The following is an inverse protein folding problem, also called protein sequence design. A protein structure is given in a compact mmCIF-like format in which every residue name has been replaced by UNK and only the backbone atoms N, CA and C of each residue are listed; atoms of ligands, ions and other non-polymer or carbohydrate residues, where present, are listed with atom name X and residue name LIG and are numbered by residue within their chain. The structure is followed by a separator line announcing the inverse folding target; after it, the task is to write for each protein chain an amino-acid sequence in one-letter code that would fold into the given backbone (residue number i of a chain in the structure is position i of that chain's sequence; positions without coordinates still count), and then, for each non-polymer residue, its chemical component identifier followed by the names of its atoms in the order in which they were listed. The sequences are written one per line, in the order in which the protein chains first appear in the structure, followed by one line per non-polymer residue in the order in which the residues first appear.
data_IF_649832560917
#
_entry.id   IF_649832560917
#
_cell.length_a   1.000
_cell.length_b   1.000
_cell.length_c   1.000
_cell.angle_alpha   90.00
_cell.angle_beta   90.00
_cell.angle_gamma   90.00
#
_symmetry.space_group_name_H-M   'P 1'
#
loop_
_entity.id
_entity.type
_entity.pdbx_description
1 polymer ?
#
# COMPACT_ATOMS: atom_id res chain seq x y z
N UNK A 1 45.30 -10.35 20.87
CA UNK A 1 45.06 -9.52 19.54
C UNK A 1 44.11 -8.49 19.59
N UNK A 2 44.88 -7.31 19.77
CA UNK A 2 45.38 -6.25 18.84
C UNK A 2 44.39 -6.08 17.54
N UNK A 3 44.00 -4.88 17.44
CA UNK A 3 44.35 -3.31 18.43
C UNK A 3 43.67 -2.22 17.67
N UNK A 4 43.68 -1.29 18.87
CA UNK A 4 43.49 0.43 18.82
C UNK A 4 42.27 0.97 18.31
N UNK A 5 41.67 1.60 18.45
CA UNK A 5 41.00 3.29 18.41
C UNK A 5 42.44 4.10 18.92
N UNK A 6 42.45 5.28 17.29
CA UNK A 6 43.43 6.54 17.64
C UNK A 6 42.75 7.59 18.20
N UNK A 7 42.98 8.04 19.32
CA UNK A 7 43.45 9.26 20.30
C UNK A 7 43.10 10.99 19.21
N UNK A 8 42.31 11.91 19.84
CA UNK A 8 42.94 11.68 21.28
C UNK A 8 42.34 12.94 22.28
N UNK A 9 42.72 12.11 23.22
CA UNK A 9 42.47 12.94 24.48
C UNK A 9 43.43 13.73 24.76
N UNK A 10 42.32 15.09 25.04
CA UNK A 10 42.95 16.06 25.73
C UNK A 10 44.78 15.64 26.00
N UNK A 11 45.31 16.58 25.96
CA UNK A 11 46.93 17.52 26.57
C UNK A 11 46.63 18.04 27.77
N UNK A 12 46.40 17.41 29.13
CA UNK A 12 47.25 18.45 30.09
C UNK A 12 48.74 18.53 30.18
N UNK A 13 48.86 19.48 30.00
CA UNK A 13 50.26 20.22 29.38
C UNK A 13 50.33 20.90 31.25
N UNK A 14 51.06 19.98 32.03
CA UNK A 14 51.05 21.21 33.12
C UNK A 14 53.16 21.13 32.60
N UNK A 15 53.33 22.87 32.89
CA UNK A 15 54.65 22.88 32.32
C UNK A 15 54.67 24.34 33.84
N UNK A 16 55.65 23.49 35.15
CA UNK A 16 56.30 24.46 35.44
C UNK A 16 57.09 25.15 34.90
N UNK A 17 57.40 26.15 34.95
CA UNK A 17 58.82 26.83 34.47
C UNK A 17 59.53 27.02 35.40
N UNK A 18 60.68 26.55 35.41
CA UNK A 18 61.92 26.24 36.57
C UNK A 18 62.59 27.06 35.85
N UNK A 19 62.74 28.65 36.21
CA UNK A 19 64.16 29.30 35.95
C UNK A 19 65.05 28.43 35.65
N UNK A 20 65.46 28.67 34.05
CA UNK A 20 66.98 28.79 33.96
C UNK A 20 67.57 29.53 33.19
N UNK A 21 68.19 31.02 33.55
CA UNK A 21 69.23 32.02 32.73
C UNK A 21 70.40 31.77 33.41
N UNK A 22 71.14 30.23 32.65
CA UNK A 22 72.47 30.83 33.11
C UNK A 22 72.62 32.14 32.39
N UNK A 23 73.28 32.92 32.45
CA UNK A 23 74.30 33.76 32.28
C UNK A 23 75.35 33.93 33.10
N UNK A 24 76.16 33.31 33.54
CA UNK A 24 77.27 33.86 34.32
C UNK A 24 78.24 34.95 33.79
N UNK A 25 77.65 35.90 34.04
CA UNK A 25 78.31 37.16 33.67
C UNK A 25 79.56 37.51 34.71
N UNK A 26 80.55 37.09 34.17
CA UNK A 26 82.03 37.59 35.14
C UNK A 26 81.63 38.81 36.23
N UNK A 27 82.18 38.97 37.35
CA UNK A 27 82.83 39.98 37.95
C UNK A 27 83.74 40.57 37.36
N UNK A 28 84.18 40.77 36.57
CA UNK A 28 84.86 41.77 35.88
C UNK A 28 85.17 43.37 36.92
N UNK A 29 85.49 43.33 37.96
CA UNK A 29 86.20 44.29 38.45
C UNK A 29 87.71 44.67 37.66
N UNK A 30 87.36 45.26 36.61
CA UNK A 30 88.69 46.09 35.92
C UNK A 30 89.25 47.41 37.59
N UNK A 31 89.76 46.65 37.82
CA UNK A 31 90.85 47.23 39.24
C UNK A 31 91.69 47.82 37.84
N UNK A 32 91.85 49.40 37.13
CA UNK A 32 92.34 49.50 36.49
C UNK A 32 93.14 51.12 37.32
N UNK A 33 93.99 50.50 37.71
CA UNK A 33 95.15 51.18 39.03
C UNK A 33 95.56 52.17 38.08
N UNK A 34 94.81 53.64 37.96
CA UNK A 34 96.11 54.64 37.54
C UNK A 34 95.71 55.57 38.50
N UNK A 35 96.78 55.53 40.04
CA UNK A 35 96.07 56.24 40.92
C UNK A 35 96.94 57.48 40.31
N UNK A 36 96.31 58.12 40.78
CA UNK A 36 95.82 60.13 40.72
C UNK A 36 94.46 60.87 40.58
N UNK A 37 93.52 59.83 40.32
CA UNK A 37 92.08 60.45 40.14
C UNK A 37 91.20 59.97 41.31
N UNK A 38 91.27 60.01 42.91
CA UNK A 38 90.54 59.34 43.73
C UNK A 38 89.85 58.01 43.18
N UNK A 39 89.08 57.42 44.71
CA UNK A 39 88.43 55.99 44.56
C UNK A 39 86.45 55.89 44.33
N UNK A 40 86.38 55.72 43.15
CA UNK A 40 84.94 55.98 43.07
C UNK A 40 84.36 54.36 42.99
N UNK A 41 83.17 54.38 42.95
CA UNK A 41 81.84 53.41 42.88
C UNK A 41 81.17 53.80 41.81
N UNK A 42 80.11 52.82 41.41
CA UNK A 42 78.61 52.85 40.84
C UNK A 42 77.88 51.77 41.75
N UNK A 43 76.96 51.84 41.73
CA UNK A 43 75.83 50.92 41.90
C UNK A 43 74.47 51.20 42.15
N UNK A 44 74.04 50.36 40.82
CA UNK A 44 72.18 50.50 40.49
C UNK A 44 71.49 49.76 41.87
N UNK A 45 70.69 50.80 42.17
CA UNK A 45 70.05 50.37 43.13
C UNK A 45 68.65 49.83 43.24
N UNK A 46 67.59 49.22 43.87
CA UNK A 46 66.82 48.44 43.49
C UNK A 46 65.51 48.97 43.07
N UNK A 47 65.19 50.42 43.22
CA UNK A 47 64.56 51.34 43.05
C UNK A 47 64.52 52.45 41.30
N UNK A 48 65.77 51.67 40.94
CA UNK A 48 66.38 52.19 39.30
C UNK A 48 67.24 53.57 39.61
N UNK A 49 67.44 54.02 40.30
CA UNK A 49 68.30 54.92 40.81
C UNK A 49 69.77 54.70 41.00
N UNK A 50 71.00 55.38 40.91
CA UNK A 50 72.04 55.01 40.37
C UNK A 50 72.87 55.85 41.79
N UNK A 51 73.20 55.31 42.50
CA UNK A 51 74.29 55.61 43.59
C UNK A 51 75.33 55.91 43.41
N UNK A 52 75.85 56.87 43.27
CA UNK A 52 77.43 57.18 43.17
C UNK A 52 78.06 57.69 44.45
N UNK A 53 79.40 57.14 44.32
CA UNK A 53 80.68 57.86 45.45
C UNK A 53 81.85 58.12 44.75
N UNK A 54 82.36 58.70 44.64
CA UNK A 54 83.36 59.54 45.02
C UNK A 54 84.17 60.14 45.61
N UNK A 55 85.52 60.04 46.11
CA UNK A 55 86.29 60.64 46.97
C UNK A 55 87.28 61.48 46.17
N UNK A 56 87.36 62.86 46.20
CA UNK A 56 88.30 63.58 45.25
C UNK A 56 89.59 63.45 46.06
N UNK A 57 90.54 63.65 45.66
CA UNK A 57 91.79 64.01 46.52
C UNK A 57 92.14 65.87 46.33
N UNK A 58 93.02 66.16 46.77
CA UNK A 58 93.16 67.59 46.64
C UNK A 58 94.25 67.35 46.14
N UNK A 59 94.39 67.45 44.95
CA UNK A 59 95.76 67.98 44.31
C UNK A 59 95.36 69.56 43.21
N UNK A 60 96.19 70.20 43.06
CA UNK A 60 96.27 71.51 42.47
C UNK A 60 96.68 71.38 40.83
N UNK A 61 95.55 71.71 39.79
CA UNK A 61 95.39 71.66 38.37
C UNK A 61 95.51 70.42 37.57
N UNK A 62 95.41 69.42 37.75
CA UNK A 62 95.05 68.42 36.96
C UNK A 62 93.16 68.15 36.77
N UNK A 63 92.46 68.32 35.53
CA UNK A 63 91.09 67.72 35.42
C UNK A 63 91.53 66.69 35.25
N UNK A 64 90.78 65.78 35.96
CA UNK A 64 90.41 64.18 35.55
C UNK A 64 89.47 64.01 34.27
N UNK A 65 89.31 63.16 33.88
CA UNK A 65 88.63 62.73 32.64
C UNK A 65 87.10 62.51 32.78
N UNK A 66 86.26 62.95 32.16
CA UNK A 66 84.76 62.63 32.58
C UNK A 66 84.56 61.48 32.98
N UNK A 67 83.96 61.13 33.49
CA UNK A 67 83.94 59.56 34.37
C UNK A 67 83.08 59.32 34.54
N UNK A 68 81.40 59.98 33.98
CA UNK A 68 80.53 59.21 33.94
C UNK A 68 79.79 58.23 33.30
N UNK A 69 80.06 57.20 33.85
CA UNK A 69 79.72 55.93 32.92
C UNK A 69 78.43 55.21 32.94
N UNK A 70 77.40 55.60 34.06
CA UNK A 70 76.22 55.44 34.09
C UNK A 70 75.49 55.79 33.47
N UNK A 71 75.33 56.35 31.93
CA UNK A 71 74.69 56.45 31.38
C UNK A 71 74.19 55.29 30.24
N UNK A 72 74.87 54.41 30.14
CA UNK A 72 74.74 53.49 28.87
C UNK A 72 74.03 51.98 29.55
N UNK A 73 74.08 51.99 30.79
CA UNK A 73 73.10 50.96 31.34
C UNK A 73 71.84 50.94 31.84
N UNK A 74 71.46 52.43 32.38
CA UNK A 74 69.91 52.73 32.65
C UNK A 74 69.33 53.31 31.18
N UNK A 75 70.56 53.93 29.88
CA UNK A 75 69.64 53.94 28.71
C UNK A 75 69.26 52.46 28.29
N UNK A 76 69.89 51.45 28.38
CA UNK A 76 69.67 50.34 27.68
C UNK A 76 68.13 49.36 29.10
N UNK A 77 68.05 50.31 29.97
CA UNK A 77 67.16 49.28 31.26
C UNK A 77 65.95 50.15 30.65
N UNK A 78 65.90 51.60 30.56
CA UNK A 78 64.85 52.45 30.11
C UNK A 78 64.24 51.76 28.30
N UNK A 79 64.92 51.79 27.10
CA UNK A 79 64.75 50.94 25.75
C UNK A 79 64.09 49.79 26.17
N UNK A 80 64.91 48.87 26.85
CA UNK A 80 64.07 47.63 26.94
C UNK A 80 62.67 47.47 27.59
N UNK A 81 62.49 48.49 28.63
CA UNK A 81 61.13 48.47 29.59
C UNK A 81 59.96 49.43 28.97
N UNK A 82 60.79 50.65 27.74
CA UNK A 82 59.32 50.93 26.83
C UNK A 82 59.31 49.36 25.98
N UNK A 83 60.45 48.74 25.23
CA UNK A 83 60.61 47.74 23.97
C UNK A 83 59.22 46.74 25.07
N UNK A 84 59.21 46.74 26.49
CA UNK A 84 58.36 45.23 26.95
C UNK A 84 57.11 45.99 27.00
N UNK A 85 56.75 47.68 27.43
CA UNK A 85 55.30 48.44 27.16
C UNK A 85 54.98 48.21 26.10
N UNK A 86 55.60 47.87 24.85
CA UNK A 86 55.06 48.25 23.82
C UNK A 86 54.57 46.64 22.96
N UNK A 87 55.53 45.43 23.69
CA UNK A 87 54.83 43.81 24.14
C UNK A 87 53.74 44.38 24.51
N UNK A 88 53.79 44.05 25.67
CA UNK A 88 52.65 44.12 26.63
C UNK A 88 51.34 44.73 25.74
N UNK A 89 51.26 46.04 25.37
CA UNK A 89 50.04 46.58 24.49
C UNK A 89 49.69 45.59 23.28
N UNK A 90 50.91 44.76 22.17
CA UNK A 90 50.24 44.65 21.34
C UNK A 90 50.19 43.16 21.64
N UNK A 91 50.76 42.71 22.97
CA UNK A 91 49.68 41.55 23.69
C UNK A 91 48.39 41.64 24.08
N UNK A 92 48.25 42.96 24.59
CA UNK A 92 46.44 43.35 24.40
C UNK A 92 45.50 43.17 23.82
N UNK A 93 46.28 43.73 22.31
CA UNK A 93 45.12 44.00 21.32
C UNK A 93 45.08 42.56 20.51
N UNK A 94 45.95 41.72 20.46
CA UNK A 94 46.15 40.38 20.10
C UNK A 94 44.91 39.61 21.11
N UNK A 95 45.30 39.91 22.33
CA UNK A 95 44.03 39.02 23.26
C UNK A 95 42.31 39.73 23.33
N UNK A 96 42.64 41.24 22.60
CA UNK A 96 40.91 41.55 22.09
C UNK A 96 40.63 40.51 21.28
N UNK A 97 41.34 40.81 20.50
CA UNK A 97 40.75 40.09 18.61
C UNK A 97 40.56 39.04 18.90
N UNK A 98 41.61 37.79 19.69
CA UNK A 98 40.96 36.53 20.44
C UNK A 98 39.83 36.36 20.97
N UNK A 99 38.96 37.24 21.78
CA UNK A 99 38.21 37.36 22.42
C UNK A 99 36.99 37.78 22.10
N UNK A 100 37.16 38.71 20.62
CA UNK A 100 36.08 38.50 19.61
C UNK A 100 35.74 37.38 18.81
N UNK A 101 37.54 36.38 18.37
CA UNK A 101 36.93 35.53 17.49
C UNK A 101 36.26 34.34 18.40
N UNK A 102 36.58 34.62 19.82
CA UNK A 102 35.97 33.68 20.78
C UNK A 102 34.74 34.22 21.05
N UNK A 103 34.11 34.80 21.04
CA UNK A 103 32.88 35.62 21.30
C UNK A 103 31.96 34.67 19.76
N UNK A 104 32.83 35.44 18.39
CA UNK A 104 32.03 34.64 17.27
C UNK A 104 31.54 33.82 17.17
N UNK A 105 32.74 32.51 17.84
CA UNK A 105 33.00 31.08 17.86
C UNK A 105 31.74 30.29 18.11
N UNK A 106 31.64 31.20 19.48
CA UNK A 106 30.49 30.59 20.59
C UNK A 106 28.98 31.08 20.14
N UNK A 107 28.50 31.83 18.92
CA UNK A 107 27.46 32.14 18.29
C UNK A 107 27.52 31.34 17.33
N UNK A 108 28.41 30.74 16.40
CA UNK A 108 28.33 29.77 15.46
C UNK A 108 27.98 28.56 16.24
N UNK A 109 28.55 28.62 16.93
CA UNK A 109 28.49 27.00 17.97
C UNK A 109 27.10 26.73 18.61
N UNK A 110 26.36 28.33 18.96
CA UNK A 110 24.68 28.44 18.97
C UNK A 110 23.96 28.08 17.97
N UNK A 111 23.83 28.94 17.03
CA UNK A 111 23.53 28.47 15.69
C UNK A 111 23.42 26.94 15.31
N UNK A 112 24.35 26.23 15.68
CA UNK A 112 24.85 25.00 14.88
C UNK A 112 23.71 24.03 15.51
N UNK A 113 24.14 24.35 17.35
CA UNK A 113 22.93 23.30 18.66
C UNK A 113 21.73 23.53 17.76
N UNK A 114 20.75 24.95 18.03
CA UNK A 114 19.28 24.68 17.44
C UNK A 114 19.16 24.16 15.80
N UNK A 115 20.06 24.38 14.99
CA UNK A 115 20.05 23.69 14.00
C UNK A 115 20.18 22.16 13.78
N UNK A 116 20.76 21.36 14.24
CA UNK A 116 21.01 20.16 15.01
C UNK A 116 19.44 19.96 15.77
N UNK A 117 19.04 20.39 16.90
CA UNK A 117 17.86 20.35 17.52
C UNK A 117 16.68 20.53 16.69
N UNK A 118 16.60 21.34 15.67
CA UNK A 118 15.40 21.15 14.75
C UNK A 118 15.41 20.18 13.82
N UNK A 119 16.51 19.76 12.76
CA UNK A 119 16.54 18.43 12.59
C UNK A 119 16.58 17.31 13.26
N UNK A 120 16.81 17.34 14.27
CA UNK A 120 16.27 15.76 15.18
C UNK A 120 14.95 15.79 15.34
N UNK A 121 14.37 17.05 15.62
CA UNK A 121 13.08 17.33 15.94
C UNK A 121 12.24 16.31 14.51
N UNK A 122 12.97 17.37 13.61
CA UNK A 122 12.18 16.80 11.91
C UNK A 122 12.59 15.40 12.04
N UNK A 123 13.56 14.65 12.10
CA UNK A 123 13.52 13.65 11.55
C UNK A 123 13.14 12.45 12.99
N UNK A 124 12.43 12.73 13.82
CA UNK A 124 11.84 12.00 14.47
C UNK A 124 10.42 11.92 14.45
N UNK A 125 10.34 13.42 13.61
CA UNK A 125 8.56 13.23 12.95
C UNK A 125 8.56 12.40 12.25
N UNK A 126 9.81 12.75 10.96
CA UNK A 126 9.79 11.57 9.87
C UNK A 126 9.62 9.87 10.43
N UNK A 127 10.46 9.46 11.19
CA UNK A 127 10.32 8.21 11.92
C UNK A 127 8.85 7.60 12.29
N UNK A 128 8.50 8.52 13.07
CA UNK A 128 6.59 8.04 13.43
C UNK A 128 6.38 8.14 12.58
N UNK A 129 6.21 8.76 11.32
CA UNK A 129 5.49 9.28 10.08
C UNK A 129 5.76 7.03 9.04
N UNK A 130 6.95 7.05 9.54
CA UNK A 130 7.55 5.84 8.86
C UNK A 130 7.10 4.58 9.31
N UNK A 131 7.23 4.59 10.86
CA UNK A 131 6.46 3.50 11.32
C UNK A 131 4.85 3.32 11.04
N UNK A 132 4.25 4.48 11.48
CA UNK A 132 2.73 4.54 11.23
C UNK A 132 2.74 3.68 9.83
N UNK A 133 3.40 4.02 8.81
CA UNK A 133 2.97 3.39 7.42
C UNK A 133 3.52 2.40 7.05
N UNK A 134 4.19 1.71 7.92
CA UNK A 134 4.92 0.23 8.25
C UNK A 134 3.90 -0.67 8.68
N UNK A 135 3.02 0.52 10.09
CA UNK A 135 1.84 -0.64 9.83
C UNK A 135 1.02 -0.42 9.53
N UNK A 136 0.68 0.70 8.94
CA UNK A 136 -1.02 0.66 7.89
C UNK A 136 -0.46 -0.24 6.21
N UNK A 137 0.48 -0.40 6.01
CA UNK A 137 1.49 -1.39 5.07
C UNK A 137 1.25 -3.08 5.10
N UNK A 138 1.64 -2.98 6.63
CA UNK A 138 1.10 -4.43 7.41
C UNK A 138 0.16 -5.12 7.38
N UNK A 139 -0.94 -3.96 7.62
CA UNK A 139 -2.76 -4.24 7.85
C UNK A 139 -3.21 -4.45 6.08
N UNK A 140 -2.60 -3.58 5.52
CA UNK A 140 -3.26 -3.11 3.77
C UNK A 140 -2.74 -5.08 3.19
N UNK A 141 -1.47 -5.71 3.62
CA UNK A 141 -0.85 -6.68 2.96
C UNK A 141 -1.82 -7.78 3.97
N UNK A 142 -1.84 -7.79 5.16
CA UNK A 142 -2.96 -8.87 5.79
C UNK A 142 -4.28 -8.89 5.27
N UNK A 143 -4.97 -7.89 4.71
CA UNK A 143 -6.04 -7.70 3.92
C UNK A 143 -6.04 -8.21 2.73
N UNK A 144 -4.80 -7.82 1.87
CA UNK A 144 -4.86 -8.42 0.61
C UNK A 144 -4.78 -10.14 0.59
N UNK A 145 -4.16 -10.62 1.71
CA UNK A 145 -3.88 -11.78 1.78
C UNK A 145 -5.02 -12.68 2.12
N UNK A 146 -6.07 -12.29 2.94
CA UNK A 146 -7.15 -12.84 3.54
C UNK A 146 -8.56 -12.52 1.85
N UNK A 147 -8.13 -11.35 1.08
CA UNK A 147 -9.20 -11.30 -0.37
C UNK A 147 -8.59 -12.12 -1.27
N UNK A 148 -7.06 -12.29 -1.22
CA UNK A 148 -7.06 -13.60 -2.42
C UNK A 148 -7.22 -15.13 -1.28
N UNK A 149 -7.48 -15.23 0.09
CA UNK A 149 -8.33 -16.88 -0.09
C UNK A 149 -9.58 -16.73 -0.59
N UNK A 150 -10.50 -15.08 -0.01
CA UNK A 150 -11.62 -15.01 -0.41
C UNK A 150 -12.17 -15.65 -2.02
N UNK A 151 -11.67 -15.47 -2.40
CA UNK A 151 -11.04 -15.20 -3.96
C UNK A 151 -10.73 -16.82 -4.47
N UNK A 152 -9.86 -17.23 -3.84
CA UNK A 152 -9.69 -18.66 -4.35
C UNK A 152 -10.83 -19.54 -3.66
N UNK A 153 -11.34 -19.16 -2.87
CA UNK A 153 -12.36 -20.26 -2.35
C UNK A 153 -13.72 -20.00 -2.88
N UNK A 154 -14.48 -18.86 -3.44
CA UNK A 154 -14.87 -18.12 -4.43
C UNK A 154 -15.00 -18.81 -5.60
N UNK A 155 -14.26 -19.22 -6.06
CA UNK A 155 -13.91 -19.98 -7.51
C UNK A 155 -13.93 -21.27 -7.31
N UNK A 156 -13.36 -21.45 -6.40
CA UNK A 156 -13.75 -23.21 -6.04
C UNK A 156 -15.29 -23.70 -5.93
N UNK A 157 -16.05 -22.69 -5.08
CA UNK A 157 -17.49 -22.82 -5.07
C UNK A 157 -18.08 -22.52 -6.37
N UNK A 158 -17.97 -21.13 -7.26
CA UNK A 158 -17.99 -21.25 -8.40
C UNK A 158 -17.34 -21.98 -9.58
N UNK A 159 -16.81 -22.83 -9.36
CA UNK A 159 -16.05 -24.36 -9.82
C UNK A 159 -17.32 -25.74 -9.72
N UNK A 160 -17.38 -25.50 -8.40
CA UNK A 160 -18.78 -26.87 -8.09
C UNK A 160 -19.90 -26.51 -8.65
N UNK A 161 -20.22 -25.41 -8.36
CA UNK A 161 -21.37 -24.89 -8.65
C UNK A 161 -21.71 -25.35 -10.53
N UNK A 162 -21.10 -24.62 -11.20
CA UNK A 162 -20.68 -24.68 -12.51
C UNK A 162 -20.73 -26.22 -13.04
N UNK A 163 -20.05 -27.12 -12.27
CA UNK A 163 -19.95 -28.31 -12.42
C UNK A 163 -21.44 -29.39 -12.15
N UNK A 164 -22.23 -28.64 -11.21
CA UNK A 164 -23.63 -29.31 -10.73
C UNK A 164 -24.42 -28.64 -11.95
N UNK A 165 -24.09 -26.86 -12.47
CA UNK A 165 -24.96 -26.35 -13.13
C UNK A 165 -24.93 -27.33 -14.59
N UNK A 166 -23.82 -28.21 -14.70
CA UNK A 166 -23.27 -28.95 -16.45
C UNK A 166 -24.32 -30.04 -15.79
N UNK A 167 -23.86 -30.30 -14.90
CA UNK A 167 -25.10 -31.96 -14.57
C UNK A 167 -26.40 -31.66 -14.61
N UNK A 168 -27.03 -30.15 -14.16
CA UNK A 168 -28.60 -30.05 -14.43
C UNK A 168 -28.69 -29.89 -15.66
N UNK A 169 -27.91 -29.39 -16.75
CA UNK A 169 -27.73 -29.31 -18.18
C UNK A 169 -27.70 -30.19 -18.89
N UNK A 170 -26.73 -31.47 -18.35
CA UNK A 170 -26.93 -32.74 -19.46
C UNK A 170 -27.68 -33.71 -18.61
N UNK A 171 -28.38 -33.51 -17.40
CA UNK A 171 -29.06 -34.06 -17.25
C UNK A 171 -30.25 -33.53 -16.39
N UNK A 172 -31.33 -32.98 -17.58
CA UNK A 172 -32.31 -32.18 -17.07
C UNK A 172 -33.66 -33.17 -16.96
N UNK A 173 -33.63 -34.27 -15.55
CA UNK A 173 -34.66 -34.65 -15.28
C UNK A 173 -35.85 -34.18 -15.47
N UNK A 174 -36.47 -34.77 -16.60
CA UNK A 174 -37.90 -34.11 -16.59
C UNK A 174 -39.04 -34.83 -15.32
N UNK A 175 -39.01 -34.32 -14.14
CA UNK A 175 -40.00 -34.97 -13.44
C UNK A 175 -41.55 -34.73 -13.68
N UNK A 176 -41.60 -36.13 -14.39
CA UNK A 176 -42.84 -36.17 -14.64
C UNK A 176 -43.75 -36.40 -13.36
N UNK A 177 -45.07 -35.23 -12.89
CA UNK A 177 -45.72 -35.88 -12.14
C UNK A 177 -47.03 -36.65 -12.70
N UNK A 178 -46.07 -38.23 -12.30
CA UNK A 178 -47.12 -39.26 -13.28
C UNK A 178 -48.36 -39.56 -12.23
N UNK A 179 -49.34 -39.05 -11.91
CA UNK A 179 -50.32 -39.53 -10.88
C UNK A 179 -51.24 -40.39 -11.63
N UNK A 180 -50.91 -41.35 -10.89
CA UNK A 180 -51.53 -42.38 -11.55
C UNK A 180 -53.37 -43.22 -11.29
N UNK A 181 -53.89 -42.54 -11.67
CA UNK A 181 -55.15 -42.53 -11.08
C UNK A 181 -55.37 -44.34 -11.45
N UNK A 182 -54.82 -44.70 -10.30
CA UNK A 182 -55.32 -46.20 -10.14
C UNK A 182 -56.69 -46.42 -10.01
N UNK A 183 -57.59 -47.57 -10.77
CA UNK A 183 -58.61 -47.86 -9.97
C UNK A 183 -58.43 -48.37 -8.43
N UNK A 184 -59.61 -48.58 -7.70
CA UNK A 184 -59.38 -49.10 -6.09
C UNK A 184 -58.28 -50.29 -5.97
N UNK A 185 -57.35 -50.09 -5.30
CA UNK A 185 -57.13 -51.64 -4.60
C UNK A 185 -56.49 -50.97 -2.76
N UNK A 186 -57.05 -51.25 -2.01
CA UNK A 186 -56.92 -51.17 -0.35
C UNK A 186 -56.08 -49.97 0.24
N UNK A 187 -56.34 -49.37 1.42
CA UNK A 187 -55.65 -48.27 1.76
C UNK A 187 -54.91 -49.18 3.13
N UNK A 188 -53.26 -48.87 2.62
CA UNK A 188 -52.19 -49.13 3.39
C UNK A 188 -51.12 -48.33 3.29
N UNK A 189 -50.85 -47.79 1.81
CA UNK A 189 -49.41 -47.16 1.53
C UNK A 189 -49.79 -46.15 1.19
N UNK A 190 -49.67 -44.62 1.74
CA UNK A 190 -49.92 -43.54 1.47
C UNK A 190 -48.89 -42.64 2.38
N UNK A 191 -47.44 -42.83 1.35
CA UNK A 191 -46.33 -42.16 1.88
C UNK A 191 -45.30 -42.02 1.16
N UNK A 192 -45.17 -40.95 0.30
CA UNK A 192 -44.61 -40.65 -1.15
C UNK A 192 -44.97 -41.38 -2.38
N UNK A 193 -45.53 -40.29 -3.28
CA UNK A 193 -45.33 -40.70 -4.88
C UNK A 193 -44.17 -40.90 -5.08
N UNK A 194 -43.18 -41.95 -5.10
CA UNK A 194 -42.42 -42.47 -6.36
C UNK A 194 -41.95 -41.85 -7.62
N UNK A 195 -41.48 -41.09 -7.64
CA UNK A 195 -40.80 -40.16 -9.01
C UNK A 195 -40.24 -41.59 -9.51
N UNK A 196 -40.70 -42.09 -10.48
CA UNK A 196 -40.02 -42.90 -11.28
C UNK A 196 -39.22 -42.19 -12.61
N UNK A 197 -37.89 -42.34 -11.89
CA UNK A 197 -36.41 -41.49 -13.13
C UNK A 197 -36.66 -41.93 -14.07
N UNK A 198 -38.13 -41.71 -15.68
CA UNK A 198 -37.80 -42.54 -16.98
C UNK A 198 -36.62 -41.55 -17.49
N UNK A 199 -35.57 -42.43 -17.52
CA UNK A 199 -34.15 -41.80 -18.65
C UNK A 199 -34.18 -41.51 -19.93
N UNK A 200 -35.59 -41.12 -20.40
CA UNK A 200 -35.79 -40.54 -21.84
C UNK A 200 -36.99 -39.12 -21.07
N UNK A 201 -37.03 -38.22 -21.69
CA UNK A 201 -37.67 -36.84 -21.85
C UNK A 201 -38.61 -36.88 -22.74
N UNK A 202 -39.86 -36.79 -22.28
CA UNK A 202 -41.04 -36.58 -23.64
C UNK A 202 -40.77 -35.57 -24.39
N UNK A 203 -40.46 -36.13 -25.87
CA UNK A 203 -40.42 -35.51 -26.85
C UNK A 203 -42.00 -34.40 -27.22
N UNK A 204 -42.78 -35.13 -27.22
CA UNK A 204 -44.11 -34.71 -27.88
C UNK A 204 -45.25 -35.33 -26.86
N UNK A 205 -46.24 -34.91 -26.39
CA UNK A 205 -47.68 -35.62 -26.29
C UNK A 205 -47.79 -36.84 -26.76
N UNK A 206 -47.38 -37.36 -27.71
CA UNK A 206 -47.52 -38.86 -28.18
C UNK A 206 -46.49 -39.55 -27.32
N UNK A 207 -45.31 -39.69 -27.11
CA UNK A 207 -44.44 -40.18 -25.94
C UNK A 207 -45.10 -40.20 -24.72
N UNK A 208 -45.96 -39.24 -24.05
CA UNK A 208 -46.82 -38.98 -22.90
C UNK A 208 -47.49 -40.38 -23.14
N UNK A 209 -48.19 -40.22 -24.57
CA UNK A 209 -49.83 -40.79 -24.52
C UNK A 209 -49.11 -42.48 -24.50
N UNK A 210 -47.91 -43.11 -25.05
CA UNK A 210 -47.42 -44.27 -24.96
C UNK A 210 -46.69 -44.89 -23.90
N UNK A 211 -46.26 -43.75 -22.62
CA UNK A 211 -46.36 -44.12 -21.31
C UNK A 211 -47.07 -44.22 -20.71
N UNK A 212 -48.85 -44.54 -21.16
CA UNK A 212 -49.53 -45.16 -20.09
C UNK A 212 -50.09 -43.66 -19.52
N UNK A 213 -50.02 -42.52 -20.15
CA UNK A 213 -50.76 -41.03 -19.60
C UNK A 213 -52.31 -41.08 -20.25
N UNK A 214 -53.23 -40.91 -19.89
CA UNK A 214 -54.77 -40.85 -20.65
C UNK A 214 -55.43 -39.75 -20.16
N UNK A 215 -54.87 -38.69 -19.52
CA UNK A 215 -56.07 -37.39 -19.21
C UNK A 215 -54.94 -36.56 -19.88
N UNK A 216 -56.15 -35.21 -20.61
CA UNK A 216 -55.45 -34.38 -21.42
C UNK A 216 -55.52 -33.50 -19.95
N UNK A 217 -55.04 -32.39 -20.64
CA UNK A 217 -53.87 -31.27 -19.35
C UNK A 217 -52.88 -30.69 -19.83
N UNK A 218 -52.11 -30.00 -19.16
CA UNK A 218 -50.61 -29.25 -19.83
C UNK A 218 -49.46 -30.07 -19.00
N UNK A 219 -48.85 -29.83 -19.73
CA UNK A 219 -47.31 -31.24 -19.84
C UNK A 219 -46.35 -30.96 -20.32
N UNK A 220 -45.16 -30.58 -19.57
CA UNK A 220 -43.93 -30.27 -20.11
C UNK A 220 -43.17 -31.13 -21.09
N UNK A 221 -42.93 -30.69 -22.19
CA UNK A 221 -42.21 -31.84 -23.21
C UNK A 221 -40.97 -31.11 -24.08
N UNK A 222 -39.78 -31.50 -24.34
CA UNK A 222 -38.42 -31.48 -24.48
C UNK A 222 -38.60 -32.10 -26.80
N UNK A 223 -39.21 -30.80 -27.16
CA UNK A 223 -39.06 -31.14 -28.87
C UNK A 223 -37.53 -31.74 -29.18
N UNK A 224 -36.47 -30.78 -28.45
CA UNK A 224 -35.12 -31.47 -29.44
C UNK A 224 -34.13 -31.67 -28.03
N UNK A 225 -33.17 -32.32 -28.35
CA UNK A 225 -32.17 -33.14 -27.61
C UNK A 225 -30.88 -31.70 -27.05
N UNK A 226 -31.46 -30.26 -27.66
CA UNK A 226 -30.74 -29.30 -27.19
C UNK A 226 -32.02 -28.02 -26.64
N UNK A 227 -32.69 -28.14 -26.99
CA UNK A 227 -33.77 -27.62 -27.00
C UNK A 227 -34.45 -27.12 -25.17
N UNK A 228 -34.98 -25.97 -24.86
CA UNK A 228 -35.63 -25.81 -23.68
C UNK A 228 -36.72 -26.55 -23.22
N UNK A 229 -37.11 -27.42 -21.89
CA UNK A 229 -38.43 -27.93 -21.91
C UNK A 229 -39.83 -26.78 -22.39
N UNK A 230 -40.68 -27.32 -22.92
CA UNK A 230 -41.76 -26.01 -23.52
C UNK A 230 -43.00 -26.83 -22.90
N UNK A 231 -44.09 -25.85 -22.12
CA UNK A 231 -45.33 -26.75 -21.82
C UNK A 231 -46.30 -26.21 -23.05
N UNK A 232 -47.07 -27.10 -22.53
CA UNK A 232 -48.22 -27.79 -24.11
C UNK A 232 -49.49 -28.74 -23.39
N UNK A 233 -50.61 -28.14 -24.20
CA UNK A 233 -51.82 -29.08 -23.53
C UNK A 233 -51.75 -30.01 -24.67
N UNK A 234 -51.66 -30.99 -24.19
CA UNK A 234 -52.02 -32.68 -24.54
C UNK A 234 -53.07 -32.83 -24.10
N UNK A 235 -54.05 -32.86 -26.07
CA UNK A 235 -55.52 -34.20 -26.28
C UNK A 235 -55.40 -35.11 -25.81
N UNK A 236 -55.54 -36.30 -24.83
CA UNK A 236 -54.94 -37.79 -24.90
C UNK A 236 -57.00 -38.43 -25.18
N UNK A 237 -57.97 -37.52 -25.46
CA UNK A 237 -58.66 -37.93 -25.82
C UNK A 237 -59.68 -38.47 -27.13
N UNK A 238 -59.15 -37.25 -27.94
CA UNK A 238 -59.68 -37.09 -29.24
C UNK A 238 -58.64 -38.32 -30.34
N UNK A 239 -59.57 -39.06 -30.69
CA UNK A 239 -58.93 -39.64 -31.94
C UNK A 239 -57.64 -40.75 -31.95
N UNK A 240 -57.45 -41.50 -30.41
CA UNK A 240 -56.85 -42.04 -29.74
C UNK A 240 -55.59 -41.38 -29.05
N UNK A 241 -55.81 -40.30 -29.07
CA UNK A 241 -55.14 -39.58 -28.09
C UNK A 241 -53.26 -39.24 -28.51
N UNK A 242 -52.93 -38.47 -27.49
CA UNK A 242 -51.12 -38.08 -27.42
C UNK A 242 -51.13 -36.97 -28.71
N UNK A 243 -52.42 -36.23 -28.85
CA UNK A 243 -51.94 -35.10 -29.80
C UNK A 243 -51.26 -33.53 -28.99
N UNK A 244 -50.33 -33.32 -29.16
CA UNK A 244 -49.61 -31.85 -29.11
C UNK A 244 -50.52 -30.79 -29.66
N UNK A 245 -51.31 -30.01 -28.64
CA UNK A 245 -52.34 -28.56 -29.32
C UNK A 245 -51.53 -27.76 -29.61
N UNK A 246 -51.27 -27.07 -30.84
CA UNK A 246 -50.41 -25.96 -31.31
C UNK A 246 -50.76 -24.92 -31.61
N UNK A 247 -52.29 -24.68 -31.84
CA UNK A 247 -52.96 -23.64 -31.53
C UNK A 247 -54.02 -24.20 -31.19
N UNK A 248 -55.52 -22.88 -30.34
CA UNK A 248 -56.72 -23.26 -29.85
C UNK A 248 -57.53 -21.80 -29.73
N UNK A 249 -58.54 -22.05 -30.65
CA UNK A 249 -59.84 -21.12 -30.48
C UNK A 249 -60.63 -21.33 -30.27
N UNK A 250 -61.95 -20.40 -29.09
CA UNK A 250 -62.75 -21.14 -28.59
C UNK A 250 -63.86 -19.70 -28.50
N UNK A 251 -63.31 -18.23 -27.82
CA UNK A 251 -64.28 -17.58 -27.23
C UNK A 251 -63.71 -16.14 -27.57
N UNK A 252 -62.60 -15.97 -28.10
CA UNK A 252 -61.96 -14.70 -28.59
C UNK A 252 -61.17 -13.70 -27.83
N UNK A 253 -60.82 -14.46 -26.40
CA UNK A 253 -60.32 -13.92 -25.35
C UNK A 253 -58.73 -13.26 -25.68
N UNK A 254 -58.16 -14.02 -26.53
CA UNK A 254 -56.49 -13.81 -27.04
C UNK A 254 -56.77 -12.85 -28.61
N UNK A 255 -55.92 -11.55 -28.29
CA UNK A 255 -55.51 -11.12 -29.65
C UNK A 255 -54.88 -11.99 -30.17
N UNK A 256 -55.02 -11.99 -32.04
CA UNK A 256 -54.13 -12.94 -32.94
C UNK A 256 -53.50 -11.65 -33.82
N UNK A 257 -54.00 -10.83 -34.24
CA UNK A 257 -53.05 -9.60 -34.89
C UNK A 257 -52.02 -9.12 -33.95
N UNK A 258 -50.77 -10.02 -34.29
CA UNK A 258 -49.33 -9.74 -33.09
C UNK A 258 -48.48 -9.83 -34.29
N UNK A 259 -47.23 -9.01 -33.88
CA UNK A 259 -46.11 -8.80 -34.24
C UNK A 259 -45.24 -10.76 -34.77
N UNK A 260 -44.76 -10.16 -35.26
CA UNK A 260 -43.83 -11.70 -35.96
C UNK A 260 -42.85 -11.99 -34.75
N UNK A 261 -42.13 -11.18 -34.03
CA UNK A 261 -41.68 -11.75 -32.55
C UNK A 261 -42.62 -12.68 -32.02
N UNK A 262 -43.49 -11.96 -31.44
CA UNK A 262 -44.83 -12.88 -30.30
C UNK A 262 -45.26 -14.12 -31.22
N UNK A 263 -45.22 -14.30 -32.82
CA UNK A 263 -45.66 -15.19 -33.26
C UNK A 263 -44.42 -16.32 -33.34
N UNK A 264 -43.53 -16.26 -33.24
CA UNK A 264 -42.02 -16.69 -33.32
C UNK A 264 -41.87 -17.39 -31.57
N UNK A 265 -42.21 -16.73 -30.72
CA UNK A 265 -42.13 -16.63 -29.61
C UNK A 265 -43.25 -17.70 -28.76
N UNK A 266 -44.72 -17.43 -28.97
CA UNK A 266 -45.48 -17.70 -28.85
C UNK A 266 -46.44 -16.76 -28.01
N UNK A 267 -47.98 -17.12 -28.09
CA UNK A 267 -48.40 -16.18 -27.03
C UNK A 267 -50.01 -16.66 -26.79
N UNK A 268 -50.47 -16.12 -25.52
CA UNK A 268 -51.87 -16.75 -24.93
C UNK A 268 -51.88 -17.64 -23.48
N UNK A 269 -52.68 -18.12 -23.74
CA UNK A 269 -52.84 -19.25 -22.15
C UNK A 269 -53.25 -20.75 -22.24
N UNK A 270 -52.45 -21.50 -22.11
CA UNK A 270 -52.45 -23.15 -22.34
C UNK A 270 -53.95 -23.54 -22.29
N UNK A 271 -54.41 -22.93 -20.99
CA UNK A 271 -55.56 -23.30 -20.11
C UNK A 271 -57.11 -22.65 -21.28
N UNK A 272 -56.65 -21.78 -22.13
CA UNK A 272 -58.15 -21.09 -22.84
C UNK A 272 -57.51 -20.54 -24.70
N UNK A 273 -57.39 -19.82 -25.20
CA UNK A 273 -56.83 -19.28 -26.31
C UNK A 273 -55.27 -18.76 -26.58
N UNK A 274 -54.59 -19.84 -27.33
CA UNK A 274 -53.02 -19.57 -27.43
C UNK A 274 -53.09 -20.13 -28.98
N UNK A 275 -51.40 -19.59 -29.18
CA UNK A 275 -50.59 -20.05 -30.18
C UNK A 275 -49.12 -20.37 -29.17
N UNK A 276 -48.60 -21.40 -29.75
CA UNK A 276 -47.67 -22.56 -28.90
C UNK A 276 -46.07 -21.74 -29.53
N UNK A 277 -46.11 -21.06 -30.86
CA UNK A 277 -45.00 -20.20 -31.22
C UNK A 277 -44.17 -20.97 -32.37
N UNK A 278 -43.88 -20.22 -33.45
CA UNK A 278 -43.41 -21.19 -34.39
C UNK A 278 -42.30 -21.46 -34.59
N UNK A 279 -41.08 -21.27 -33.46
CA UNK A 279 -39.91 -21.49 -33.21
C UNK A 279 -40.69 -23.17 -32.18
N UNK A 280 -41.09 -23.36 -30.96
CA UNK A 280 -41.77 -24.82 -31.01
C UNK A 280 -42.40 -25.73 -31.75
N UNK A 281 -43.65 -25.09 -32.71
CA UNK A 281 -44.01 -25.85 -34.45
C UNK A 281 -42.52 -26.37 -34.56
N UNK A 282 -41.71 -25.99 -35.12
CA UNK A 282 -40.57 -25.84 -35.62
C UNK A 282 -39.75 -27.29 -35.27
N UNK A 283 -39.31 -27.12 -34.23
CA UNK A 283 -39.01 -27.93 -33.20
C UNK A 283 -39.68 -29.25 -33.37
N UNK A 284 -41.02 -29.33 -33.09
CA UNK A 284 -42.01 -30.49 -33.31
C UNK A 284 -41.77 -31.38 -34.58
N UNK A 285 -42.07 -30.45 -35.38
CA UNK A 285 -42.55 -30.38 -36.81
C UNK A 285 -41.11 -31.43 -37.55
N UNK A 286 -40.05 -30.47 -36.83
CA UNK A 286 -38.58 -30.69 -37.28
C UNK A 286 -37.67 -32.91 -36.49
N UNK A 287 -38.26 -32.61 -35.40
CA UNK A 287 -38.15 -34.46 -35.21
C UNK A 287 -38.35 -35.37 -35.65
N UNK A 288 -39.83 -35.60 -36.71
CA UNK A 288 -40.09 -36.78 -37.24
C UNK A 288 -41.23 -36.42 -38.27
N UNK A 289 -41.76 -37.57 -38.58
CA UNK A 289 -43.31 -37.34 -39.34
C UNK A 289 -44.30 -37.23 -38.51
N UNK A 290 -44.89 -35.73 -38.91
CA UNK A 290 -46.25 -35.33 -38.27
C UNK A 290 -47.33 -35.25 -39.24
N UNK A 291 -48.35 -35.96 -37.95
CA UNK A 291 -49.61 -35.40 -38.38
C UNK A 291 -50.35 -34.08 -38.39
N UNK A 292 -50.94 -33.20 -38.94
CA UNK A 292 -52.00 -31.90 -38.58
C UNK A 292 -53.04 -32.32 -38.82
N UNK A 293 -53.79 -32.36 -38.07
CA UNK A 293 -55.26 -32.61 -37.42
C UNK A 293 -55.57 -30.68 -37.15
N UNK A 294 -56.93 -30.69 -38.06
CA UNK A 294 -57.57 -29.50 -37.73
C UNK A 294 -58.76 -29.45 -37.64
N UNK A 295 -59.49 -29.48 -35.62
CA UNK A 295 -60.78 -29.84 -36.28
C UNK A 295 -61.39 -28.31 -36.00
N UNK A 296 -62.56 -27.56 -36.06
CA UNK A 296 -63.97 -26.86 -36.49
C UNK A 296 -64.85 -26.88 -36.03
N UNK A 297 -65.40 -25.97 -34.95
CA UNK A 297 -67.13 -25.92 -35.11
C UNK A 297 -67.83 -24.44 -35.27
N UNK A 298 -69.04 -24.83 -35.40
CA UNK A 298 -69.68 -23.72 -36.08
C UNK A 298 -70.45 -23.11 -34.86
N UNK A 299 -71.11 -21.72 -34.91
CA UNK A 299 -71.84 -21.09 -34.23
C UNK A 299 -72.98 -22.30 -33.71
N UNK A 300 -73.76 -23.32 -34.45
CA UNK A 300 -74.62 -24.70 -34.07
C UNK A 300 -74.13 -25.32 -33.54
N UNK A 301 -72.92 -26.02 -33.23
CA UNK A 301 -72.44 -26.75 -32.51
C UNK A 301 -71.78 -27.56 -33.25
N UNK A 302 -72.05 -27.53 -34.96
CA UNK A 302 -71.66 -28.59 -35.60
C UNK A 302 -70.10 -28.88 -35.77
N UNK A 303 -69.55 -29.59 -35.66
CA UNK A 303 -68.03 -30.50 -35.69
C UNK A 303 -67.45 -30.74 -37.46
N UNK A 304 -66.80 -30.14 -37.78
CA UNK A 304 -65.63 -30.88 -38.87
C UNK A 304 -63.98 -30.77 -38.50
N UNK A 305 -63.72 -31.74 -39.23
CA UNK A 305 -61.93 -31.74 -39.60
C UNK A 305 -61.55 -31.91 -40.50
N UNK A 306 -60.59 -31.88 -40.29
CA UNK A 306 -58.93 -31.41 -41.61
C UNK A 306 -57.71 -32.64 -40.99
N UNK A 307 -57.27 -33.46 -42.08
CA UNK A 307 -56.38 -34.32 -41.43
C UNK A 307 -55.53 -33.87 -42.61
N UNK A 308 -54.00 -33.74 -42.11
CA UNK A 308 -52.85 -33.59 -42.92
C UNK A 308 -51.83 -34.49 -42.57
N UNK A 309 -51.47 -35.96 -43.29
CA UNK A 309 -50.35 -36.63 -42.95
C UNK A 309 -48.99 -36.42 -43.02
N UNK A 310 -49.00 -35.26 -43.52
CA UNK A 310 -47.45 -34.71 -43.13
C UNK A 310 -47.36 -33.54 -42.83
N UNK A 311 -46.91 -32.52 -42.20
CA UNK A 311 -46.60 -31.39 -41.57
C UNK A 311 -45.66 -31.05 -41.07
N UNK A 312 -44.98 -30.13 -41.23
CA UNK A 312 -43.70 -30.15 -41.38
C UNK A 312 -42.89 -27.96 -41.11
#
# INVERSE_FOLDING_TARGET
MEGRPLSPFLLAVLFLATGASDDERSLHTHQVSTAQCGEYSNQVLEDGMCRLMATLPQLDDQRCPDMFRCTDEVSYWLHENEERKQQILALRETVSELQEELRNHRHRVKVLELQSEEKNHSNSSIEQRLHELEDHYAEATTLLHIQGSLIYDLQAQIQNLSLLVEKVRRNPGCMINIVRTSPMLSAQEALHPEVQHVRNCPIDCASIYYNGVRRSGIYTVVPSLGAMPVEVYCDMDTDGGGWTVIQRRQDGSVNFDRSWKEYKEGFGDLHTEYWLGNEHIHDLSGQGNYTLRIDLEDWSGKHKHAVYQSFR
#
